data_IF_177434669726
#
_entry.id   IF_177434669726
#
_cell.length_a   1.000
_cell.length_b   1.000
_cell.length_c   1.000
_cell.angle_alpha   90.00
_cell.angle_beta   90.00
_cell.angle_gamma   90.00
#
_symmetry.space_group_name_H-M   'P 1'
#
loop_
_entity.id
_entity.type
_entity.pdbx_description
1 polymer ?
#
# COMPACT_ATOMS: atom_id res chain seq x y z
N UNK A 1 5.44 20.15 -42.90
CA UNK A 1 5.10 20.59 -41.59
C UNK A 1 4.50 20.15 -40.43
N UNK A 2 2.78 19.45 -41.21
CA UNK A 2 2.11 18.56 -40.58
C UNK A 2 2.46 17.63 -39.82
N UNK A 3 3.84 16.96 -40.61
CA UNK A 3 4.48 15.23 -40.59
C UNK A 3 5.37 15.69 -39.70
N UNK A 4 5.66 16.26 -39.49
CA UNK A 4 6.82 16.90 -38.54
C UNK A 4 6.18 16.76 -36.71
N UNK A 5 4.65 17.67 -36.86
CA UNK A 5 3.73 17.78 -36.02
C UNK A 5 3.11 16.60 -35.27
N UNK A 6 2.58 15.69 -36.47
CA UNK A 6 1.96 14.63 -36.16
C UNK A 6 3.06 13.74 -35.42
N UNK A 7 4.61 13.12 -35.74
CA UNK A 7 5.82 12.81 -35.38
C UNK A 7 6.23 13.15 -33.87
N UNK A 8 5.77 13.99 -33.95
CA UNK A 8 6.13 14.92 -32.41
C UNK A 8 4.78 14.76 -31.58
N UNK A 9 3.95 14.58 -32.00
CA UNK A 9 2.45 14.02 -31.19
C UNK A 9 3.04 12.76 -30.92
N UNK A 10 3.19 11.82 -32.08
CA UNK A 10 3.24 10.05 -31.54
C UNK A 10 4.29 10.22 -30.58
N UNK A 11 5.22 10.61 -30.65
CA UNK A 11 6.40 10.24 -28.91
C UNK A 11 5.63 10.91 -27.97
N UNK A 12 5.21 12.46 -27.93
CA UNK A 12 4.50 13.05 -26.75
C UNK A 12 3.60 12.10 -26.26
N UNK A 13 2.78 10.73 -27.02
CA UNK A 13 1.48 10.31 -26.08
C UNK A 13 2.45 8.66 -25.85
N UNK A 14 3.67 8.52 -26.74
CA UNK A 14 4.23 6.71 -26.46
C UNK A 14 4.88 7.43 -24.99
N UNK A 15 5.42 8.71 -25.05
CA UNK A 15 6.10 9.43 -23.13
C UNK A 15 5.40 9.20 -22.01
N UNK A 16 3.63 9.77 -22.67
CA UNK A 16 3.09 10.03 -21.41
C UNK A 16 2.39 8.19 -21.16
N UNK A 17 2.56 7.44 -21.99
CA UNK A 17 1.78 6.15 -21.99
C UNK A 17 2.81 5.47 -20.91
N UNK A 18 4.22 5.79 -21.43
CA UNK A 18 4.49 5.56 -20.47
C UNK A 18 5.20 6.02 -18.79
N UNK A 19 4.75 6.71 -18.84
CA UNK A 19 5.06 7.61 -17.55
C UNK A 19 3.53 6.96 -16.91
N UNK A 20 2.64 7.35 -17.27
CA UNK A 20 1.52 6.44 -17.00
C UNK A 20 1.58 5.38 -16.03
N UNK A 21 2.21 4.01 -17.48
CA UNK A 21 2.19 3.18 -16.98
C UNK A 21 3.08 2.82 -15.14
N UNK A 22 4.46 3.51 -15.45
CA UNK A 22 5.80 4.11 -14.63
C UNK A 22 4.68 4.05 -13.16
N UNK A 23 3.70 5.16 -13.24
CA UNK A 23 2.92 5.26 -11.96
C UNK A 23 1.86 4.76 -11.58
N UNK A 24 1.67 3.74 -12.16
CA UNK A 24 0.68 2.52 -12.17
C UNK A 24 1.13 1.78 -11.19
N UNK A 25 2.40 1.47 -11.56
CA UNK A 25 3.45 0.17 -11.02
C UNK A 25 3.94 1.10 -9.74
N UNK A 26 4.05 1.73 -9.62
CA UNK A 26 4.51 2.62 -8.44
C UNK A 26 3.49 2.62 -6.96
N UNK A 27 2.47 3.09 -7.32
CA UNK A 27 0.65 3.03 -7.00
C UNK A 27 1.27 1.73 -6.23
N UNK A 28 0.60 1.15 -7.20
CA UNK A 28 0.51 -0.93 -7.22
C UNK A 28 1.57 -1.41 -6.15
N UNK A 29 2.60 -1.24 -5.96
CA UNK A 29 3.77 -1.94 -5.11
C UNK A 29 3.62 -0.51 -3.38
N UNK A 30 3.17 0.09 -3.96
CA UNK A 30 2.97 1.19 -2.68
C UNK A 30 1.86 0.47 -1.87
N UNK A 31 0.99 0.48 -2.14
CA UNK A 31 -0.63 -0.02 -1.77
C UNK A 31 -0.29 -2.01 -1.79
N UNK A 32 0.72 -2.18 -2.59
CA UNK A 32 1.09 -4.04 -1.74
C UNK A 32 1.50 -3.69 -0.10
N UNK A 33 2.42 -2.69 -0.48
CA UNK A 33 3.72 -2.86 0.94
C UNK A 33 2.60 -2.40 2.09
N UNK A 34 1.65 -1.62 1.96
CA UNK A 34 1.02 -1.00 2.77
C UNK A 34 0.15 -2.06 3.20
N UNK A 35 -0.49 -3.17 2.57
CA UNK A 35 -1.20 -4.24 3.07
C UNK A 35 -0.62 -4.93 3.39
N UNK A 36 0.87 -5.20 2.54
CA UNK A 36 1.52 -6.63 3.89
C UNK A 36 1.95 -6.21 5.00
N UNK A 37 2.02 -4.80 5.15
CA UNK A 37 2.70 -3.87 6.72
C UNK A 37 1.55 -4.23 7.88
N UNK A 38 -0.04 -3.94 7.30
CA UNK A 38 -1.19 -4.12 8.14
C UNK A 38 -1.51 -5.18 8.59
N UNK A 39 -1.16 -6.64 7.32
CA UNK A 39 -1.44 -8.07 7.59
C UNK A 39 -0.22 -8.09 8.74
N UNK A 40 1.11 -8.13 8.49
CA UNK A 40 2.18 -8.29 9.65
C UNK A 40 2.06 -7.83 10.96
N UNK A 41 1.33 -6.19 10.99
CA UNK A 41 0.63 -6.14 12.39
C UNK A 41 -0.09 -6.55 13.13
N UNK A 42 -1.48 -7.27 12.01
CA UNK A 42 -2.32 -8.07 12.62
C UNK A 42 -1.99 -9.16 13.47
N UNK A 43 -1.25 -9.98 12.36
CA UNK A 43 -0.34 -11.17 13.21
C UNK A 43 -0.12 -10.69 14.11
N UNK A 44 0.72 -10.18 14.30
CA UNK A 44 1.41 -9.31 15.78
C UNK A 44 0.79 -9.83 16.78
N UNK A 45 0.04 -8.41 16.68
CA UNK A 45 -1.55 -8.44 17.66
C UNK A 45 -1.81 -9.55 18.37
N UNK A 46 -2.28 -10.59 17.00
CA UNK A 46 -2.79 -11.63 17.54
C UNK A 46 -2.01 -12.58 18.40
N UNK A 47 -0.79 -12.75 17.90
CA UNK A 47 0.12 -13.59 18.95
C UNK A 47 0.40 -12.82 19.99
N UNK A 48 0.11 -11.58 20.38
CA UNK A 48 0.19 -10.92 21.96
C UNK A 48 -0.84 -11.28 22.47
N UNK A 49 -1.86 -11.25 21.74
CA UNK A 49 -3.53 -11.52 22.99
C UNK A 49 -3.11 -12.88 22.89
N UNK A 50 -2.36 -14.12 21.80
CA UNK A 50 -2.23 -15.15 22.87
C UNK A 50 -1.39 -15.71 23.84
N UNK A 51 -0.93 -14.98 24.28
CA UNK A 51 -0.06 -14.43 25.29
C UNK A 51 -0.30 -13.81 26.31
N UNK A 52 -1.89 -13.36 26.34
CA UNK A 52 -2.28 -12.76 27.59
C UNK A 52 -1.89 -11.44 27.69
N UNK A 53 -1.18 -10.57 26.83
CA UNK A 53 -1.22 -9.49 26.78
C UNK A 53 -2.37 -8.47 26.31
N UNK A 54 -2.85 -7.58 27.43
CA UNK A 54 -3.96 -6.77 27.37
C UNK A 54 -4.18 -5.74 26.13
N UNK A 55 -5.26 -5.50 25.58
CA UNK A 55 -5.15 -4.78 24.25
C UNK A 55 -4.65 -3.72 24.47
N UNK A 56 -4.87 -2.68 25.61
CA UNK A 56 -4.20 -1.16 25.09
C UNK A 56 -3.06 -1.34 24.61
N UNK A 57 -2.08 -1.86 25.34
CA UNK A 57 -0.34 -2.50 25.37
C UNK A 57 -0.37 -2.91 23.75
N UNK A 58 -1.27 -3.61 23.48
CA UNK A 58 -1.40 -4.51 21.98
C UNK A 58 -1.37 -3.58 21.36
N UNK A 59 -2.30 -2.34 21.02
CA UNK A 59 -2.52 -1.32 20.11
C UNK A 59 -1.52 -0.38 20.42
N UNK A 60 -0.74 -0.28 21.52
CA UNK A 60 0.26 0.87 21.49
C UNK A 60 1.51 0.63 20.79
N UNK A 61 2.02 -0.99 20.66
CA UNK A 61 3.09 -1.69 20.17
C UNK A 61 2.92 -1.77 18.36
N UNK A 62 1.39 -2.41 18.07
CA UNK A 62 1.66 -3.06 16.73
C UNK A 62 0.81 -1.34 16.28
N UNK A 63 0.85 -0.45 16.76
CA UNK A 63 -0.26 0.78 15.98
C UNK A 63 -1.55 0.36 15.28
N UNK A 64 -1.92 -1.12 15.80
CA UNK A 64 -3.36 -1.48 15.47
C UNK A 64 -4.89 -0.69 16.08
N UNK A 65 -5.42 -0.29 15.85
CA UNK A 65 -6.57 0.38 16.83
C UNK A 65 -7.32 -0.87 17.82
N UNK A 66 -7.69 -0.32 18.97
CA UNK A 66 -8.13 -1.13 19.89
C UNK A 66 -9.78 -1.51 19.36
N UNK A 67 -10.10 -1.32 18.79
CA UNK A 67 -11.59 -1.90 18.79
C UNK A 67 -10.98 -3.26 17.36
N UNK A 68 -10.26 -2.70 16.55
CA UNK A 68 -9.23 -4.10 15.67
C UNK A 68 -8.98 -4.97 16.47
N UNK A 69 -7.83 -4.68 17.42
CA UNK A 69 -7.62 -5.92 18.63
C UNK A 69 -8.40 -6.20 19.04
N UNK A 70 -9.54 -6.16 19.47
CA UNK A 70 -10.91 -6.60 20.28
C UNK A 70 -11.58 -7.66 19.21
N UNK A 71 -11.25 -6.99 18.32
CA UNK A 71 -12.01 -7.83 16.96
C UNK A 71 -10.84 -9.15 16.21
N UNK A 72 -10.00 -9.34 16.23
CA UNK A 72 -9.21 -10.21 16.67
C UNK A 72 -9.34 -11.12 17.98
N UNK A 73 -9.77 -11.22 19.21
CA UNK A 73 -10.06 -12.29 19.84
C UNK A 73 -10.80 -13.22 19.45
#
# INVERSE_FOLDING_TARGET
MEEKLEEALKEALEELEISCRVQGYVKGMDVGKYMENQKVKKEIAEKMLKKDMDVETIADITGVSIDEVLYLK
#
